data_IF_994239047252
#
_entry.id   IF_994239047252
#
_cell.length_a   1.000
_cell.length_b   1.000
_cell.length_c   1.000
_cell.angle_alpha   90.00
_cell.angle_beta   90.00
_cell.angle_gamma   90.00
#
_symmetry.space_group_name_H-M   'P 1'
#
loop_
_entity.id
_entity.type
_entity.pdbx_description
1 polymer ?
#
# COMPACT_ATOMS: atom_id res chain seq x y z
N UNK A 1 9.62 -16.29 2.25
CA UNK A 1 8.79 -17.23 3.24
C UNK A 1 7.27 -16.15 3.49
N UNK A 2 7.54 -14.86 3.87
CA UNK A 2 6.40 -14.65 4.44
C UNK A 2 5.84 -13.38 3.08
N UNK A 3 7.12 -13.14 2.14
CA UNK A 3 6.33 -12.72 1.53
C UNK A 3 5.13 -13.58 0.37
N UNK A 4 5.20 -14.58 0.45
CA UNK A 4 4.29 -15.88 -0.02
C UNK A 4 3.01 -15.31 0.57
N UNK A 5 2.90 -14.60 1.36
CA UNK A 5 1.28 -14.29 1.62
C UNK A 5 0.90 -13.08 0.90
N UNK A 6 1.84 -12.25 0.16
CA UNK A 6 1.09 -11.54 -0.38
C UNK A 6 0.36 -11.79 -1.90
N UNK A 7 0.62 -13.14 -1.64
CA UNK A 7 0.34 -14.08 -3.33
C UNK A 7 -0.48 -14.75 -2.80
N UNK A 8 -1.06 -15.30 -1.30
CA UNK A 8 -1.93 -15.65 -1.01
C UNK A 8 -3.68 -15.55 -1.25
N UNK A 9 -4.67 -15.66 -1.31
CA UNK A 9 -5.89 -15.30 -1.51
C UNK A 9 -6.16 -14.57 0.32
N UNK A 10 -6.57 -13.18 -0.13
CA UNK A 10 -7.11 -12.74 1.49
C UNK A 10 -7.43 -13.28 2.32
N UNK A 11 -8.33 -14.43 2.39
CA UNK A 11 -9.22 -15.57 3.22
C UNK A 11 -8.43 -16.43 3.91
N UNK A 12 -7.52 -16.87 2.92
CA UNK A 12 -6.34 -17.65 3.27
C UNK A 12 -4.95 -17.53 3.57
N UNK A 13 -4.82 -16.29 3.87
CA UNK A 13 -3.49 -15.42 4.28
C UNK A 13 -3.87 -16.25 6.56
N UNK A 14 -4.97 -15.82 7.04
CA UNK A 14 -4.32 -16.72 8.62
C UNK A 14 -4.15 -18.30 8.48
N UNK A 15 -5.13 -18.66 7.27
CA UNK A 15 -4.85 -20.58 7.56
C UNK A 15 -3.19 -20.73 6.61
N UNK A 16 -2.73 -20.10 6.39
CA UNK A 16 -1.36 -20.17 5.61
C UNK A 16 -0.09 -19.97 6.78
N UNK A 17 -0.79 -18.74 7.76
CA UNK A 17 0.24 -18.66 8.57
C UNK A 17 -0.19 -19.71 10.35
N UNK A 18 -1.12 -20.08 9.94
CA UNK A 18 -1.19 -21.21 10.91
C UNK A 18 -0.32 -22.62 10.66
N UNK A 19 -0.39 -22.92 8.95
CA UNK A 19 0.32 -23.79 8.43
C UNK A 19 2.08 -23.51 8.69
N UNK A 20 2.49 -22.06 8.67
CA UNK A 20 3.65 -21.88 9.05
C UNK A 20 3.96 -22.38 10.17
N UNK A 21 3.34 -22.08 11.25
CA UNK A 21 3.67 -22.28 12.93
C UNK A 21 3.66 -23.62 13.24
N UNK A 22 2.72 -24.46 12.61
CA UNK A 22 3.15 -25.90 13.10
C UNK A 22 3.90 -26.70 12.49
N UNK A 23 4.69 -26.05 11.21
CA UNK A 23 6.56 -26.20 10.98
C UNK A 23 6.95 -26.24 11.40
N UNK A 24 6.86 -25.61 12.52
CA UNK A 24 7.73 -25.21 13.61
C UNK A 24 9.57 -24.78 13.29
N UNK A 25 9.19 -23.50 12.46
CA UNK A 25 10.69 -23.23 12.55
C UNK A 25 11.33 -22.32 14.10
N UNK A 26 12.31 -23.36 14.13
CA UNK A 26 12.97 -22.87 15.63
C UNK A 26 13.24 -20.95 15.56
N UNK A 27 13.80 -20.73 14.22
CA UNK A 27 14.20 -19.55 14.08
C UNK A 27 12.92 -18.90 13.42
N UNK A 28 12.76 -17.48 13.59
CA UNK A 28 11.99 -16.68 13.72
C UNK A 28 10.86 -16.34 13.98
N UNK A 29 10.47 -17.12 15.09
CA UNK A 29 9.03 -17.42 15.73
C UNK A 29 8.15 -15.95 16.55
N UNK A 30 9.48 -15.05 16.94
CA UNK A 30 8.98 -13.39 17.23
C UNK A 30 8.77 -12.90 15.99
N UNK A 31 9.39 -13.32 14.88
CA UNK A 31 8.48 -12.48 13.53
C UNK A 31 7.43 -12.55 13.20
N UNK A 32 7.35 -14.29 13.35
CA UNK A 32 5.62 -14.71 13.10
C UNK A 32 4.55 -14.41 14.10
N UNK A 33 4.82 -14.34 15.15
CA UNK A 33 4.04 -13.35 16.31
C UNK A 33 3.86 -11.82 15.87
N UNK A 34 5.08 -10.81 15.35
CA UNK A 34 4.84 -9.72 15.46
C UNK A 34 4.05 -9.52 14.08
N UNK A 35 3.97 -10.52 12.77
CA UNK A 35 4.14 -10.89 11.82
C UNK A 35 2.11 -10.62 11.91
N UNK A 36 1.76 -12.01 12.23
CA UNK A 36 0.14 -12.16 12.98
C UNK A 36 -0.37 -10.72 13.26
N UNK A 37 0.34 -10.76 14.95
CA UNK A 37 -0.38 -9.14 15.34
C UNK A 37 -0.31 -8.02 14.52
N UNK A 38 0.49 -7.98 13.92
CA UNK A 38 0.49 -6.58 13.47
C UNK A 38 -0.45 -6.50 11.71
N UNK A 39 -0.21 -7.34 10.87
CA UNK A 39 -0.40 -7.63 9.50
C UNK A 39 -1.96 -8.37 9.35
N UNK A 40 -2.01 -9.69 9.96
CA UNK A 40 -3.28 -10.76 10.00
C UNK A 40 -4.11 -10.86 11.07
N UNK A 41 -4.15 -11.26 11.96
CA UNK A 41 -4.92 -11.54 13.07
C UNK A 41 -5.69 -10.51 14.30
N UNK A 42 -4.68 -9.25 14.13
CA UNK A 42 -4.76 -8.14 15.47
C UNK A 42 -4.75 -8.99 16.81
N UNK A 43 -4.29 -7.76 17.57
CA UNK A 43 -3.88 -8.00 18.69
C UNK A 43 -5.26 -7.92 19.98
N UNK A 44 -5.53 -8.51 20.81
CA UNK A 44 -6.27 -8.23 21.86
C UNK A 44 -5.55 -7.33 22.73
N UNK A 45 -6.51 -6.25 23.01
CA UNK A 45 -6.09 -5.19 23.89
C UNK A 45 -7.04 -4.55 24.95
N UNK A 46 -6.09 -4.70 26.59
CA UNK A 46 -7.35 -4.35 27.57
C UNK A 46 -7.01 -2.91 27.67
N UNK A 47 -8.58 -2.65 27.46
CA UNK A 47 -9.05 -1.28 27.53
C UNK A 47 -10.07 -0.76 28.48
N UNK A 48 -9.66 0.09 29.16
CA UNK A 48 -10.84 1.09 30.23
C UNK A 48 -11.84 1.77 29.90
N UNK A 49 -12.69 0.61 30.28
CA UNK A 49 -14.18 1.33 29.74
C UNK A 49 -15.43 1.56 30.63
N UNK A 50 -15.72 3.02 31.21
CA UNK A 50 -16.47 3.19 32.64
C UNK A 50 -16.13 2.10 33.65
N UNK A 51 -14.65 2.26 33.83
CA UNK A 51 -13.95 1.72 35.00
C UNK A 51 -13.71 0.16 34.97
N UNK A 52 -14.50 -0.88 33.96
CA UNK A 52 -14.11 -1.78 33.87
C UNK A 52 -13.39 -2.29 32.57
N UNK A 53 -12.49 -2.93 33.07
CA UNK A 53 -11.83 -3.63 31.64
C UNK A 53 -11.90 -4.41 30.78
N UNK A 54 -11.93 -4.42 29.57
CA UNK A 54 -12.41 -5.25 28.61
C UNK A 54 -11.54 -5.44 27.88
N UNK A 55 -11.50 -6.47 27.48
CA UNK A 55 -10.53 -7.32 26.29
C UNK A 55 -11.31 -6.87 25.01
N UNK A 56 -10.65 -5.91 24.18
CA UNK A 56 -11.30 -5.60 22.39
C UNK A 56 -10.30 -5.85 21.65
N UNK A 57 -10.19 -6.34 20.73
CA UNK A 57 -9.32 -6.99 19.48
C UNK A 57 -9.37 -5.77 18.72
N UNK A 58 -7.99 -5.46 18.47
CA UNK A 58 -8.00 -3.87 17.78
C UNK A 58 -8.07 -4.60 16.43
N UNK A 59 -8.02 -3.67 15.15
CA UNK A 59 -7.48 -4.35 13.88
C UNK A 59 -6.22 -4.25 13.82
N UNK A 60 -5.83 -4.93 12.79
CA UNK A 60 -4.16 -4.89 12.13
C UNK A 60 -3.62 -3.73 11.80
N UNK A 61 -2.73 -2.86 12.13
CA UNK A 61 -1.76 -2.18 11.85
C UNK A 61 -2.19 -1.70 10.38
N UNK A 62 -2.01 -3.02 9.25
CA UNK A 62 -1.97 -2.94 8.01
C UNK A 62 -2.57 -4.07 7.93
N UNK A 63 -4.15 -4.43 8.15
CA UNK A 63 -4.86 -5.45 7.11
C UNK A 63 -4.39 -5.78 6.00
N UNK A 64 -4.55 -7.43 5.65
CA UNK A 64 -4.51 -8.16 4.74
C UNK A 64 -4.99 -7.36 3.55
N UNK A 65 -6.16 -6.76 3.29
CA UNK A 65 -7.05 -6.43 2.18
C UNK A 65 -6.27 -4.65 1.83
N UNK A 66 -5.36 -4.48 2.62
CA UNK A 66 -4.38 -3.37 2.27
C UNK A 66 -3.09 -3.42 1.48
N UNK A 67 -2.30 -4.47 1.76
CA UNK A 67 -0.54 -5.11 1.49
C UNK A 67 -0.83 -6.42 0.50
N UNK A 68 -1.85 -6.99 0.58
CA UNK A 68 -2.18 -8.01 -0.56
C UNK A 68 -2.29 -7.52 -1.57
N UNK A 69 -1.31 -8.69 -2.27
CA UNK A 69 -1.31 -8.19 -4.23
C UNK A 69 -2.18 -8.97 -4.98
N UNK A 70 -2.50 -10.74 -4.42
CA UNK A 70 -3.08 -11.62 -5.25
C UNK A 70 -4.26 -10.92 -5.88
N UNK A 71 -5.02 -10.42 -5.95
CA UNK A 71 -6.46 -9.78 -6.53
C UNK A 71 -5.59 -9.00 -8.22
N UNK A 72 -4.53 -8.35 -7.38
CA UNK A 72 -3.99 -7.34 -8.45
C UNK A 72 -3.13 -8.40 -9.43
N UNK A 73 -2.58 -9.33 -9.12
CA UNK A 73 -1.77 -10.12 -9.85
C UNK A 73 -2.49 -11.13 -10.56
N UNK A 74 -3.85 -11.55 -10.37
CA UNK A 74 -4.74 -12.84 -10.97
C UNK A 74 -5.26 -11.58 -12.00
N UNK A 75 -5.63 -10.80 -11.56
CA UNK A 75 -6.45 -9.91 -12.57
C UNK A 75 -5.46 -9.11 -13.41
N UNK A 76 -4.44 -8.32 -13.02
CA UNK A 76 -3.34 -7.84 -13.77
C UNK A 76 -3.46 -6.58 -13.75
N UNK A 77 -4.36 -6.53 -12.59
CA UNK A 77 -4.65 -5.07 -12.59
C UNK A 77 -3.83 -4.37 -11.63
N UNK A 78 -3.05 -3.24 -12.40
CA UNK A 78 -2.83 -2.19 -11.80
C UNK A 78 -1.37 -2.13 -10.84
N UNK A 79 -0.53 -2.11 -11.94
CA UNK A 79 1.01 -1.39 -11.76
C UNK A 79 0.79 0.35 -11.19
N UNK A 80 0.44 0.24 -9.89
CA UNK A 80 -0.28 1.05 -9.21
C UNK A 80 1.77 1.73 -8.63
N UNK A 81 2.31 1.24 -8.98
CA UNK A 81 3.81 1.67 -8.50
C UNK A 81 4.24 2.85 -9.33
N UNK A 82 4.02 2.82 -10.71
CA UNK A 82 4.01 4.05 -11.89
C UNK A 82 3.85 5.66 -11.54
N UNK A 83 2.49 5.05 -11.13
CA UNK A 83 1.84 6.22 -10.52
C UNK A 83 2.23 6.80 -9.34
N UNK A 84 2.82 6.17 -8.07
CA UNK A 84 3.52 6.75 -7.16
C UNK A 84 4.43 6.73 -6.79
N UNK A 85 5.95 6.09 -7.74
CA UNK A 85 6.69 6.34 -8.26
C UNK A 85 6.81 7.49 -9.13
N UNK A 86 6.08 7.66 -10.25
CA UNK A 86 6.22 9.36 -10.83
C UNK A 86 5.70 10.43 -10.03
N UNK A 87 5.20 10.35 -9.19
CA UNK A 87 4.48 11.46 -8.21
C UNK A 87 5.50 11.33 -6.92
N UNK A 88 6.49 10.41 -6.37
CA UNK A 88 7.83 10.65 -5.24
C UNK A 88 8.30 11.13 -6.41
N UNK A 89 8.90 10.61 -7.46
CA UNK A 89 9.93 11.09 -8.23
C UNK A 89 9.90 12.69 -8.49
N UNK A 90 8.30 12.82 -8.74
CA UNK A 90 7.98 14.53 -8.79
C UNK A 90 8.51 15.09 -7.82
N UNK A 91 8.49 14.68 -6.52
CA UNK A 91 8.74 15.44 -5.24
C UNK A 91 9.63 15.64 -5.05
N UNK A 92 10.68 14.05 -4.89
CA UNK A 92 12.36 13.69 -5.00
C UNK A 92 12.52 15.14 -5.42
N UNK A 93 12.44 15.41 -6.84
CA UNK A 93 12.56 17.10 -7.58
C UNK A 93 12.78 17.82 -7.17
N UNK A 94 11.50 18.02 -6.41
CA UNK A 94 11.07 19.46 -5.65
C UNK A 94 11.62 19.84 -4.83
N UNK A 95 11.94 18.60 -3.74
CA UNK A 95 12.26 18.80 -2.15
C UNK A 95 14.50 19.09 -2.24
N UNK A 96 14.53 17.79 -3.24
CA UNK A 96 15.98 17.58 -3.23
C UNK A 96 16.89 18.95 -4.10
N UNK A 97 15.88 20.25 -4.01
CA UNK A 97 16.48 21.76 -4.20
C UNK A 97 17.32 21.91 -2.73
N UNK A 98 18.32 22.42 -2.86
CA UNK A 98 19.63 22.74 -1.80
C UNK A 98 18.80 24.29 -0.93
N UNK A 99 17.89 24.47 -1.40
CA UNK A 99 16.83 25.67 0.18
C UNK A 99 14.94 25.88 -1.22
N UNK A 100 14.54 24.56 -0.95
CA UNK A 100 13.08 24.56 -1.44
C UNK A 100 12.42 24.74 0.06
N UNK A 101 12.14 25.88 0.00
CA UNK A 101 11.13 26.72 1.12
C UNK A 101 9.84 26.03 1.58
N UNK A 102 9.33 25.73 2.60
CA UNK A 102 7.81 25.23 2.75
C UNK A 102 6.82 25.42 1.89
N UNK A 103 6.24 26.59 1.70
CA UNK A 103 5.60 27.36 0.60
C UNK A 103 5.52 26.69 -0.74
N UNK A 104 7.08 26.48 -1.36
CA UNK A 104 6.83 25.90 -2.85
C UNK A 104 6.41 24.34 -2.38
N UNK A 105 6.71 23.67 -1.34
CA UNK A 105 6.08 22.46 -1.10
C UNK A 105 4.45 22.59 -1.33
N UNK A 106 4.35 23.27 -0.24
CA UNK A 106 2.77 23.31 -0.15
C UNK A 106 2.08 24.14 -1.98
N UNK A 107 2.89 25.26 -2.46
CA UNK A 107 1.81 25.37 -3.82
C UNK A 107 1.67 24.27 -4.72
N UNK A 108 2.81 23.37 -4.33
CA UNK A 108 3.03 22.14 -5.63
C UNK A 108 1.53 21.04 -5.12
N UNK A 109 1.71 20.58 -3.60
CA UNK A 109 0.69 19.92 -3.26
C UNK A 109 -0.64 20.44 -3.97
N UNK A 110 -0.57 21.57 -3.40
CA UNK A 110 -2.34 22.23 -4.10
C UNK A 110 -2.49 21.82 -5.91
N UNK A 111 -1.54 22.12 -6.83
CA UNK A 111 -1.72 22.24 -8.03
C UNK A 111 -1.59 20.63 -8.34
N UNK A 112 -1.31 19.46 -7.72
CA UNK A 112 -1.12 18.25 -7.86
C UNK A 112 -2.70 17.82 -7.53
N UNK A 113 -3.03 18.39 -6.52
CA UNK A 113 -4.41 18.02 -5.74
C UNK A 113 -5.27 18.40 -6.88
N UNK A 114 -5.11 19.54 -7.81
CA UNK A 114 -6.53 20.26 -8.57
C UNK A 114 -6.35 19.96 -9.84
N UNK A 115 -4.71 19.26 -10.71
CA UNK A 115 -4.76 18.26 -11.53
C UNK A 115 -5.33 17.09 -11.58
N UNK A 116 -5.23 16.22 -10.20
CA UNK A 116 -5.60 14.86 -9.80
C UNK A 116 -7.59 15.38 -9.95
N UNK A 117 -7.91 16.48 -9.38
CA UNK A 117 -9.42 16.62 -9.07
C UNK A 117 -9.65 16.89 -10.44
N UNK A 118 -9.43 17.66 -11.26
CA UNK A 118 -9.67 18.00 -13.09
C UNK A 118 -9.73 16.86 -13.74
N UNK A 119 -8.77 15.35 -13.41
CA UNK A 119 -8.24 14.27 -14.31
C UNK A 119 -9.28 13.06 -13.59
N UNK A 120 -9.95 13.64 -12.28
CA UNK A 120 -11.25 12.63 -12.43
C UNK A 120 -12.61 13.24 -12.57
N UNK A 121 -12.80 14.76 -12.81
CA UNK A 121 -14.14 15.20 -13.18
C UNK A 121 -14.06 15.10 -15.03
N UNK A 122 -12.93 15.42 -15.47
CA UNK A 122 -12.99 14.48 -17.12
C UNK A 122 -13.24 13.23 -17.56
N UNK A 123 -12.38 12.49 -16.27
CA UNK A 123 -12.76 11.51 -16.35
C UNK A 123 -14.70 10.37 -16.52
N UNK A 124 -15.20 11.36 -15.27
CA UNK A 124 -16.72 11.50 -14.61
C UNK A 124 -17.72 12.22 -16.14
N UNK A 125 -16.75 13.16 -16.83
CA UNK A 125 -17.40 13.30 -17.87
C UNK A 125 -17.59 12.87 -19.23
N UNK A 126 -16.98 11.34 -19.00
CA UNK A 126 -16.53 10.61 -20.26
C UNK A 126 -15.35 11.52 -21.51
N UNK A 127 -14.63 12.65 -20.66
CA UNK A 127 -13.65 13.15 -21.80
C UNK A 127 -12.25 12.43 -20.90
N UNK A 128 -12.32 11.33 -20.73
CA UNK A 128 -10.73 10.86 -20.66
C UNK A 128 -9.46 11.55 -21.75
N UNK A 129 -8.20 11.95 -21.08
CA UNK A 129 -7.64 12.59 -21.96
C UNK A 129 -6.66 11.05 -22.77
N UNK A 130 -5.69 11.56 -23.75
CA UNK A 130 -5.91 10.24 -24.74
C UNK A 130 -4.46 9.57 -24.45
N UNK A 131 -4.23 8.51 -24.12
CA UNK A 131 -2.75 8.66 -23.59
C UNK A 131 -1.85 8.67 -24.39
N UNK A 132 -0.54 9.87 -24.10
CA UNK A 132 0.54 10.09 -24.89
C UNK A 132 1.00 9.20 -25.26
N UNK A 133 1.10 8.81 -26.62
CA UNK A 133 1.71 7.51 -27.62
C UNK A 133 3.44 7.28 -26.72
N UNK A 134 3.31 6.41 -26.52
CA UNK A 134 4.93 6.09 -25.92
C UNK A 134 5.79 6.55 -27.07
N UNK A 135 7.03 7.29 -27.00
CA UNK A 135 8.12 7.41 -27.91
C UNK A 135 8.68 5.61 -28.11
N UNK A 136 8.23 5.33 -29.55
CA UNK A 136 8.94 4.17 -29.97
C UNK A 136 10.69 3.77 -30.21
N UNK A 137 11.82 4.12 -29.20
CA UNK A 137 12.95 4.31 -29.22
C UNK A 137 13.56 3.11 -30.49
N UNK A 138 13.66 3.55 -31.35
CA UNK A 138 13.85 2.18 -32.43
C UNK A 138 15.40 1.32 -31.61
N UNK A 139 15.39 -0.06 -32.21
CA UNK A 139 16.35 -0.78 -31.96
C UNK A 139 17.18 -0.54 -32.34
N UNK A 140 18.42 0.02 -32.02
CA UNK A 140 19.96 0.46 -32.01
C UNK A 140 20.25 -1.59 -32.35
N UNK A 141 20.67 -1.31 -33.97
CA UNK A 141 21.36 -2.39 -34.57
C UNK A 141 22.56 -2.88 -33.88
#
# INVERSE_FOLDING_TARGET
MMDGFAFLPVADVPTGLDYLRNVRMTEGEDILVYFDSTYVNSRFRHMLRNGNNILRRTPPRLPPCDWNVFDATVNNTHKINNQREGWNNGLTHLVAHHHSHIWKLIKRIEREERFAATAIAQNEIGNSQPRKKKRVYGQLQ
#
